data_IF_776388775617
#
_entry.id   IF_776388775617
#
_cell.length_a   1.000
_cell.length_b   1.000
_cell.length_c   1.000
_cell.angle_alpha   90.00
_cell.angle_beta   90.00
_cell.angle_gamma   90.00
#
_symmetry.space_group_name_H-M   'P 1'
#
loop_
_entity.id
_entity.type
_entity.pdbx_description
1 polymer ?
#
# COMPACT_ATOMS: atom_id res chain seq x y z
N UNK A 1 43.98 -1.74 -13.41
CA UNK A 1 43.78 -3.13 -14.65
C UNK A 1 45.06 -3.74 -14.57
N UNK A 2 45.07 -4.62 -14.11
CA UNK A 2 46.49 -5.79 -14.01
C UNK A 2 46.92 -6.15 -15.64
N UNK A 3 45.80 -6.33 -16.24
CA UNK A 3 46.27 -7.08 -17.63
C UNK A 3 46.62 -5.73 -18.38
N UNK A 4 46.39 -4.55 -18.40
CA UNK A 4 47.28 -3.38 -19.28
C UNK A 4 48.49 -3.00 -18.92
N UNK A 5 48.93 -3.45 -17.51
CA UNK A 5 49.70 -3.03 -16.54
C UNK A 5 51.22 -3.85 -17.11
N UNK A 6 50.79 -5.46 -17.22
CA UNK A 6 51.14 -6.69 -17.61
C UNK A 6 51.53 -6.78 -19.38
N UNK A 7 50.52 -5.76 -20.23
CA UNK A 7 50.72 -5.74 -21.46
C UNK A 7 51.85 -4.76 -21.42
N UNK A 8 51.90 -3.50 -21.03
CA UNK A 8 52.55 -2.34 -20.69
C UNK A 8 54.28 -2.87 -20.56
N UNK A 9 54.55 -3.50 -19.33
CA UNK A 9 55.31 -4.73 -18.79
C UNK A 9 56.17 -4.91 -19.93
N UNK A 10 55.43 -6.05 -20.70
CA UNK A 10 55.55 -6.81 -21.58
C UNK A 10 55.98 -5.99 -22.89
N UNK A 11 55.73 -5.07 -23.31
CA UNK A 11 55.88 -3.74 -24.39
C UNK A 11 57.25 -3.81 -24.63
N UNK A 12 57.43 -3.30 -22.86
CA UNK A 12 58.93 -2.42 -22.32
C UNK A 12 60.26 -3.37 -22.89
N UNK A 13 59.88 -4.82 -22.12
CA UNK A 13 60.16 -6.04 -22.16
C UNK A 13 61.19 -6.36 -24.16
N UNK A 14 59.81 -6.25 -24.89
CA UNK A 14 59.82 -6.35 -26.82
C UNK A 14 60.95 -5.16 -27.29
N UNK A 15 60.54 -4.07 -26.55
CA UNK A 15 61.21 -2.80 -27.55
C UNK A 15 63.05 -3.33 -26.65
N UNK A 16 63.01 -3.91 -25.34
CA UNK A 16 64.47 -3.86 -25.07
C UNK A 16 65.17 -5.19 -26.40
N UNK A 17 64.43 -6.07 -26.50
CA UNK A 17 64.31 -6.97 -27.57
C UNK A 17 64.74 -6.97 -28.77
N UNK A 18 63.79 -5.72 -29.21
CA UNK A 18 64.49 -5.04 -30.64
C UNK A 18 65.43 -4.65 -30.65
N UNK A 19 65.87 -3.96 -29.79
CA UNK A 19 67.19 -3.45 -29.97
C UNK A 19 68.75 -4.21 -29.87
N UNK A 20 68.28 -5.46 -29.71
CA UNK A 20 69.66 -6.78 -29.84
C UNK A 20 69.33 -7.82 -30.83
N UNK A 21 68.36 -7.35 -31.94
CA UNK A 21 67.80 -7.97 -32.88
C UNK A 21 69.07 -8.41 -33.81
N UNK A 22 68.87 -9.95 -34.11
CA UNK A 22 70.07 -10.60 -34.96
C UNK A 22 70.04 -10.44 -36.28
N UNK A 23 68.57 -10.63 -37.05
CA UNK A 23 68.37 -10.33 -38.05
C UNK A 23 67.24 -9.77 -38.78
N UNK A 24 67.02 -9.04 -39.74
CA UNK A 24 65.79 -8.35 -40.31
C UNK A 24 64.41 -9.07 -40.01
N UNK A 25 64.73 -10.62 -39.80
CA UNK A 25 63.30 -11.63 -39.72
C UNK A 25 62.65 -11.18 -38.65
N UNK A 26 63.72 -11.08 -37.43
CA UNK A 26 63.64 -11.10 -35.93
C UNK A 26 63.95 -9.91 -35.75
N UNK A 27 63.57 -8.83 -36.26
CA UNK A 27 63.01 -6.92 -35.99
C UNK A 27 61.66 -7.16 -36.44
N UNK A 28 61.43 -7.45 -37.17
CA UNK A 28 59.85 -7.39 -38.35
C UNK A 28 59.21 -8.20 -37.20
N UNK A 29 59.70 -9.42 -36.73
CA UNK A 29 58.17 -10.23 -35.77
C UNK A 29 58.23 -9.40 -34.62
N UNK A 30 59.69 -8.70 -33.78
CA UNK A 30 59.71 -8.20 -32.62
C UNK A 30 58.20 -6.86 -32.78
N UNK A 31 58.56 -5.87 -33.99
CA UNK A 31 58.37 -5.48 -34.36
C UNK A 31 56.45 -4.94 -34.45
N UNK A 32 55.91 -5.84 -35.19
CA UNK A 32 54.86 -6.70 -35.05
C UNK A 32 54.10 -6.69 -33.84
N UNK A 33 54.62 -7.68 -33.25
CA UNK A 33 54.18 -7.98 -31.98
C UNK A 33 54.30 -6.63 -30.71
N UNK A 34 55.07 -5.89 -30.35
CA UNK A 34 54.64 -4.81 -30.19
C UNK A 34 53.58 -3.51 -30.45
N UNK A 35 53.38 -3.64 -32.19
CA UNK A 35 51.82 -2.84 -32.70
C UNK A 35 50.78 -3.74 -32.28
N UNK A 36 51.03 -4.99 -32.06
CA UNK A 36 49.73 -5.78 -31.57
C UNK A 36 49.16 -5.61 -30.49
N UNK A 37 50.43 -5.54 -29.50
CA UNK A 37 50.19 -5.61 -28.20
C UNK A 37 49.63 -3.76 -27.79
N UNK A 38 50.30 -3.17 -28.18
CA UNK A 38 49.93 -2.00 -28.44
C UNK A 38 48.51 -1.72 -28.95
N UNK A 39 47.89 -2.08 -30.08
CA UNK A 39 46.65 -2.21 -30.19
C UNK A 39 45.53 -2.46 -29.12
N UNK A 40 46.11 -3.83 -28.37
CA UNK A 40 45.59 -4.40 -27.48
C UNK A 40 45.49 -3.61 -26.32
N UNK A 41 46.20 -3.23 -26.66
CA UNK A 41 46.12 -1.51 -24.96
C UNK A 41 45.69 -0.56 -24.92
N UNK A 42 45.14 0.13 -25.99
CA UNK A 42 44.42 1.05 -26.89
C UNK A 42 42.93 0.12 -26.66
N UNK A 43 42.51 -0.79 -27.17
CA UNK A 43 41.18 -1.32 -26.79
C UNK A 43 40.60 -1.65 -24.94
N UNK A 44 41.77 -2.02 -24.40
CA UNK A 44 41.74 -2.32 -23.38
C UNK A 44 41.56 -0.41 -22.32
N UNK A 45 42.10 0.39 -23.06
CA UNK A 45 41.97 1.76 -22.29
C UNK A 45 40.75 2.35 -22.85
N UNK A 46 39.90 1.85 -23.58
CA UNK A 46 38.66 2.46 -24.01
C UNK A 46 37.73 1.74 -22.88
N UNK A 47 37.81 0.22 -23.17
CA UNK A 47 36.87 -0.55 -22.28
C UNK A 47 37.26 0.22 -20.65
N UNK A 48 38.48 0.62 -20.27
CA UNK A 48 38.78 0.91 -18.77
C UNK A 48 37.72 2.30 -18.68
N UNK A 49 37.91 3.24 -19.68
CA UNK A 49 36.92 4.67 -19.78
C UNK A 49 35.59 4.45 -19.47
N UNK A 50 34.78 3.59 -20.54
CA UNK A 50 33.71 3.14 -20.64
C UNK A 50 32.92 2.68 -19.16
N UNK A 51 33.65 1.85 -18.66
CA UNK A 51 33.34 1.10 -17.53
C UNK A 51 33.58 2.33 -16.30
N UNK A 52 34.95 3.28 -16.42
CA UNK A 52 34.76 4.37 -15.45
C UNK A 52 33.15 5.57 -15.79
N UNK A 53 32.94 5.47 -16.72
CA UNK A 53 31.46 6.30 -17.25
C UNK A 53 30.79 5.73 -16.55
N UNK A 54 30.57 4.21 -16.85
CA UNK A 54 29.42 3.24 -16.33
C UNK A 54 29.22 3.23 -14.87
N UNK A 55 30.50 3.55 -14.19
CA UNK A 55 30.37 3.46 -12.56
C UNK A 55 29.67 4.61 -11.81
N UNK A 56 30.29 5.79 -12.70
CA UNK A 56 29.63 7.58 -11.83
C UNK A 56 28.65 7.76 -12.32
N UNK A 57 27.86 6.78 -13.60
CA UNK A 57 26.31 7.38 -14.17
C UNK A 57 25.57 6.26 -12.55
N UNK A 58 26.42 5.02 -12.24
CA UNK A 58 25.21 4.04 -11.48
C UNK A 58 25.56 4.70 -9.77
N UNK A 59 26.48 5.17 -9.51
CA UNK A 59 27.12 6.14 -8.16
C UNK A 59 25.85 7.33 -8.18
N UNK A 60 25.37 7.85 -9.38
CA UNK A 60 24.70 8.51 -9.23
C UNK A 60 23.53 8.51 -9.28
N UNK A 61 22.64 7.45 -9.94
CA UNK A 61 21.78 6.82 -9.87
C UNK A 61 20.92 6.45 -8.33
N UNK A 62 22.36 5.34 -7.56
CA UNK A 62 22.08 4.93 -6.47
C UNK A 62 22.07 5.85 -5.41
N UNK A 63 22.55 7.07 -5.10
CA UNK A 63 21.91 8.43 -4.58
C UNK A 63 20.86 8.75 -4.81
N UNK A 64 20.27 9.10 -5.94
CA UNK A 64 19.04 8.94 -6.29
C UNK A 64 18.38 8.26 -5.56
N UNK A 65 17.97 7.06 -6.31
CA UNK A 65 17.37 5.52 -5.16
C UNK A 65 17.58 5.93 -3.41
N UNK A 66 18.46 6.20 -3.20
CA UNK A 66 18.81 6.39 -1.38
C UNK A 66 17.99 7.73 -1.26
N UNK A 67 18.10 8.80 -1.88
CA UNK A 67 17.50 9.98 -1.94
C UNK A 67 15.92 9.75 -1.78
N UNK A 68 15.35 8.60 -2.60
CA UNK A 68 13.81 8.51 -3.06
C UNK A 68 13.56 7.50 -1.72
N UNK A 69 14.09 6.55 -1.26
CA UNK A 69 13.77 5.78 -0.33
C UNK A 69 14.05 6.19 1.06
N UNK A 70 14.54 7.19 1.21
CA UNK A 70 14.31 7.32 2.95
C UNK A 70 12.99 8.73 2.56
N UNK A 71 12.60 9.48 1.77
CA UNK A 71 11.73 10.27 1.40
C UNK A 71 10.18 9.56 1.83
N UNK A 72 10.12 7.97 0.96
CA UNK A 72 9.51 7.51 1.21
C UNK A 72 8.92 6.78 2.25
N UNK A 73 10.13 6.36 3.00
CA UNK A 73 10.55 5.93 4.41
C UNK A 73 9.89 7.10 5.85
N UNK A 74 10.16 8.26 5.32
CA UNK A 74 9.65 9.51 5.90
C UNK A 74 7.98 9.86 5.82
N UNK A 75 7.54 9.75 4.30
CA UNK A 75 6.47 9.82 4.27
C UNK A 75 5.26 8.78 5.24
N UNK A 76 5.59 7.23 4.88
CA UNK A 76 5.16 5.75 5.43
C UNK A 76 4.89 6.28 7.11
N UNK A 77 6.22 6.32 7.37
CA UNK A 77 6.26 6.93 9.44
C UNK A 77 5.05 8.19 9.37
N UNK A 78 4.95 8.92 8.47
CA UNK A 78 4.15 10.26 9.07
C UNK A 78 2.45 9.70 8.84
N UNK A 79 2.08 8.64 7.65
CA UNK A 79 1.42 8.08 7.56
C UNK A 79 0.56 7.39 8.63
N UNK A 80 1.62 6.28 8.51
CA UNK A 80 1.27 5.67 9.71
C UNK A 80 1.05 5.98 11.33
N UNK A 81 1.88 7.36 11.49
CA UNK A 81 1.05 8.32 13.35
C UNK A 81 -0.32 8.36 12.25
N UNK A 82 0.10 8.93 11.69
CA UNK A 82 -2.02 9.77 11.70
C UNK A 82 -2.88 8.82 11.29
N UNK A 83 -3.00 7.40 10.89
CA UNK A 83 -3.58 6.49 10.55
C UNK A 83 -3.88 6.04 12.24
N UNK A 84 -2.75 5.79 13.53
CA UNK A 84 -2.82 5.89 14.58
C UNK A 84 -3.74 6.55 14.94
N UNK A 85 -3.33 7.81 15.08
CA UNK A 85 -4.31 8.81 16.05
C UNK A 85 -5.70 9.02 15.60
N UNK A 86 -6.05 8.57 14.10
CA UNK A 86 -7.58 8.32 13.47
C UNK A 86 -7.95 7.02 14.09
N UNK A 87 -7.50 6.37 14.51
CA UNK A 87 -7.40 4.93 14.51
C UNK A 87 -7.96 5.00 16.46
N UNK A 88 -7.32 5.84 17.27
CA UNK A 88 -7.54 6.23 18.19
C UNK A 88 -8.82 6.99 18.57
N UNK A 89 -8.84 7.60 17.77
CA UNK A 89 -10.46 9.12 18.04
C UNK A 89 -11.33 7.95 17.20
N UNK A 90 -11.21 7.07 16.45
CA UNK A 90 -12.36 6.77 16.08
C UNK A 90 -12.84 5.48 16.95
N UNK A 91 -12.15 4.70 17.57
CA UNK A 91 -11.89 3.80 18.80
C UNK A 91 -13.11 4.32 20.26
N UNK A 92 -12.64 5.78 20.54
CA UNK A 92 -13.34 6.50 20.96
C UNK A 92 -14.47 6.78 20.99
N UNK A 93 -15.07 7.12 19.93
CA UNK A 93 -16.69 7.59 19.25
C UNK A 93 -17.17 6.05 19.00
N UNK A 94 -16.66 4.79 19.33
CA UNK A 94 -17.12 3.50 19.14
C UNK A 94 -17.96 3.79 20.43
N UNK A 95 -16.40 3.84 21.56
CA UNK A 95 -17.10 3.35 22.95
C UNK A 95 -18.45 4.20 23.68
N UNK A 96 -18.28 6.03 23.18
CA UNK A 96 -19.28 6.07 23.53
C UNK A 96 -20.30 5.90 22.63
N UNK A 97 -20.51 5.42 21.60
CA UNK A 97 -21.69 5.35 20.55
C UNK A 97 -22.29 4.09 21.11
N UNK A 98 -21.40 2.89 21.72
CA UNK A 98 -21.81 1.56 22.22
C UNK A 98 -22.64 1.78 23.53
N UNK A 99 -21.87 2.96 24.43
CA UNK A 99 -22.23 3.38 25.69
C UNK A 99 -23.99 4.09 25.70
N UNK A 100 -23.87 4.99 24.60
CA UNK A 100 -25.24 5.43 24.78
C UNK A 100 -26.34 4.53 24.29
N UNK A 101 -25.88 3.68 23.18
CA UNK A 101 -26.91 2.62 22.99
C UNK A 101 -27.26 1.30 24.13
N UNK A 102 -26.20 1.51 24.92
CA UNK A 102 -26.53 0.37 26.20
C UNK A 102 -27.44 1.18 27.27
N UNK A 103 -27.14 2.38 26.79
CA UNK A 103 -28.32 3.44 28.08
C UNK A 103 -29.77 3.42 27.52
N UNK A 104 -29.60 3.68 25.99
CA UNK A 104 -30.61 3.37 25.42
C UNK A 104 -32.07 2.41 25.21
N UNK A 105 -31.18 1.55 25.13
CA UNK A 105 -31.76 0.33 25.13
C UNK A 105 -32.54 -0.17 26.41
N UNK A 106 -31.86 0.63 27.31
CA UNK A 106 -32.39 -0.08 28.99
C UNK A 106 -34.20 -0.13 29.26
N UNK A 107 -34.99 1.01 28.02
CA UNK A 107 -36.09 0.80 27.91
C UNK A 107 -36.94 -0.21 27.44
N UNK A 108 -35.90 -0.93 26.43
CA UNK A 108 -36.61 -2.45 26.14
C UNK A 108 -37.46 -3.39 27.26
N UNK A 109 -37.86 -3.41 26.74
CA UNK A 109 -38.56 -5.14 27.85
C UNK A 109 -37.66 -6.17 27.65
N UNK A 110 -37.42 -6.70 28.56
CA UNK A 110 -36.50 -8.47 28.64
C UNK A 110 -37.35 -9.20 27.26
N UNK A 111 -38.50 -9.21 27.53
CA UNK A 111 -39.70 -10.34 26.85
C UNK A 111 -39.26 -9.72 24.93
N UNK A 112 -38.94 -8.84 24.95
CA UNK A 112 -38.71 -8.75 23.23
C UNK A 112 -37.22 -8.56 23.07
N UNK A 113 -35.92 -8.50 24.29
CA UNK A 113 -34.49 -7.75 24.01
C UNK A 113 -33.88 -8.82 23.13
N UNK A 114 -33.71 -10.08 23.34
CA UNK A 114 -33.51 -10.96 22.22
C UNK A 114 -34.35 -10.79 20.78
N UNK A 115 -35.26 -10.89 20.77
CA UNK A 115 -35.74 -10.57 19.27
C UNK A 115 -35.40 -9.25 18.64
N UNK A 116 -34.78 -8.25 19.34
CA UNK A 116 -34.59 -6.78 18.86
C UNK A 116 -32.98 -7.09 18.43
N UNK A 117 -32.44 -7.78 19.58
CA UNK A 117 -30.69 -7.86 19.79
C UNK A 117 -30.76 -8.78 18.06
N UNK A 118 -31.21 -9.86 17.55
CA UNK A 118 -30.75 -10.48 16.75
C UNK A 118 -31.63 -9.82 15.55
N UNK A 119 -32.71 -8.93 15.55
CA UNK A 119 -32.67 -7.77 14.48
C UNK A 119 -31.63 -6.97 14.03
N UNK A 120 -31.39 -6.29 14.74
CA UNK A 120 -29.80 -4.91 14.99
C UNK A 120 -28.37 -5.83 14.63
N UNK A 121 -28.58 -7.02 14.75
CA UNK A 121 -27.36 -7.58 14.07
C UNK A 121 -27.45 -8.12 12.64
N UNK A 122 -28.65 -8.19 12.14
CA UNK A 122 -29.37 -8.58 11.10
C UNK A 122 -29.21 -7.16 10.10
N UNK A 123 -29.51 -5.98 10.72
CA UNK A 123 -30.08 -4.68 9.85
C UNK A 123 -29.32 -3.75 10.34
N UNK A 124 -28.58 -3.90 12.03
CA UNK A 124 -27.63 -2.37 12.40
C UNK A 124 -28.79 -1.70 12.72
N UNK A 125 -28.67 -0.29 12.25
CA UNK A 125 -29.48 0.82 12.42
C UNK A 125 -30.40 1.06 11.80
N UNK A 126 -31.11 0.18 10.95
CA UNK A 126 -32.04 -0.57 10.30
C UNK A 126 -32.90 -1.22 10.89
N UNK A 127 -32.80 -2.00 12.16
CA UNK A 127 -33.32 -2.77 12.59
C UNK A 127 -34.93 -1.92 13.49
N UNK A 128 -35.46 -1.09 12.98
CA UNK A 128 -36.07 0.00 13.65
C UNK A 128 -36.87 0.56 12.08
N UNK A 129 -38.42 0.80 12.16
CA UNK A 129 -39.15 0.77 10.92
C UNK A 129 -40.17 2.32 11.53
N UNK A 130 -40.08 3.42 10.80
CA UNK A 130 -41.10 4.37 11.39
C UNK A 130 -42.84 3.73 10.06
N UNK A 131 -43.42 3.88 10.80
CA UNK A 131 -45.00 3.93 10.31
C UNK A 131 -45.11 5.31 9.39
N UNK A 132 -45.02 5.19 7.72
CA UNK A 132 -45.19 5.99 6.94
C UNK A 132 -47.18 5.82 6.55
N UNK A 133 -47.77 7.09 7.46
CA UNK A 133 -49.42 6.10 7.02
C UNK A 133 -49.73 4.79 7.59
N UNK A 134 -49.62 4.05 6.08
CA UNK A 134 -50.13 2.84 6.80
C UNK A 134 -49.23 1.42 6.15
N UNK A 135 -48.08 2.15 5.71
CA UNK A 135 -46.77 1.63 5.31
C UNK A 135 -45.50 1.44 6.36
N UNK A 136 -44.69 -0.13 6.27
CA UNK A 136 -43.73 0.07 6.71
C UNK A 136 -42.56 0.84 5.88
N UNK A 137 -41.90 1.83 6.41
CA UNK A 137 -40.55 2.67 5.72
C UNK A 137 -39.67 1.95 5.15
N UNK A 138 -39.54 0.55 5.86
CA UNK A 138 -38.57 -0.06 5.30
C UNK A 138 -38.89 -1.26 4.21
N UNK A 139 -39.72 -1.80 4.49
CA UNK A 139 -40.15 -2.70 3.22
C UNK A 139 -41.54 -2.33 2.61
N UNK A 140 -41.75 -1.03 2.88
CA UNK A 140 -43.05 -0.83 1.82
C UNK A 140 -44.18 -1.77 1.83
N UNK A 141 -44.41 -3.26 2.42
CA UNK A 141 -45.68 -3.47 2.78
C UNK A 141 -46.89 -2.78 3.80
N UNK A 142 -47.84 -2.57 3.23
CA UNK A 142 -49.14 -2.08 4.13
C UNK A 142 -49.05 -2.94 5.55
N UNK A 143 -49.12 -2.27 6.69
CA UNK A 143 -49.59 -3.17 7.95
C UNK A 143 -50.72 -3.05 8.38
N UNK A 144 -51.21 -4.30 8.66
CA UNK A 144 -52.29 -4.46 9.04
C UNK A 144 -53.15 -3.82 10.16
N UNK A 145 -54.57 -3.39 9.90
CA UNK A 145 -54.92 -2.67 10.90
C UNK A 145 -55.21 -2.94 12.22
N UNK A 146 -55.13 -3.94 12.32
CA UNK A 146 -54.93 -4.75 14.41
C UNK A 146 -53.46 -4.18 14.35
N UNK A 147 -52.45 -3.99 13.79
CA UNK A 147 -50.95 -4.23 14.94
C UNK A 147 -50.82 -2.68 14.19
N UNK A 148 -51.73 -1.68 13.61
CA UNK A 148 -51.60 -0.52 13.92
C UNK A 148 -52.46 0.64 14.65
N UNK A 149 -53.34 -0.50 15.44
CA UNK A 149 -54.14 -0.05 16.68
C UNK A 149 -53.24 -0.35 17.73
N UNK A 150 -52.78 -1.66 17.71
CA UNK A 150 -51.55 -2.00 18.63
C UNK A 150 -50.71 -1.15 19.29
N UNK A 151 -50.10 -0.65 17.30
CA UNK A 151 -49.27 0.39 17.85
C UNK A 151 -49.07 1.56 18.44
N UNK A 152 -50.61 2.22 18.06
CA UNK A 152 -50.93 3.50 18.46
C UNK A 152 -51.38 3.18 19.89
N UNK A 153 -51.75 2.09 20.78
CA UNK A 153 -51.65 1.59 21.83
C UNK A 153 -50.80 1.95 22.56
N UNK A 154 -49.50 1.93 21.75
CA UNK A 154 -48.23 2.13 22.88
C UNK A 154 -47.75 1.13 23.09
N UNK A 155 -48.05 -0.24 22.37
CA UNK A 155 -47.34 -1.63 22.19
C UNK A 155 -46.33 -1.45 21.54
N UNK A 156 -44.91 -2.29 21.17
CA UNK A 156 -44.22 -2.71 20.87
C UNK A 156 -44.61 -3.76 19.70
N UNK A 157 -44.37 -3.18 18.08
CA UNK A 157 -44.66 -4.19 17.32
C UNK A 157 -43.79 -4.65 16.30
N UNK A 158 -44.04 -5.86 15.40
CA UNK A 158 -42.91 -5.87 14.54
C UNK A 158 -43.98 -6.14 13.40
N UNK A 159 -43.08 -5.54 12.24
CA UNK A 159 -43.44 -6.04 10.89
C UNK A 159 -43.85 -7.63 10.48
N UNK A 160 -45.00 -7.61 10.14
CA UNK A 160 -44.90 -9.27 10.20
C UNK A 160 -44.42 -9.79 8.89
N UNK A 161 -44.14 -8.88 7.64
CA UNK A 161 -43.34 -8.76 5.98
C UNK A 161 -41.30 -8.82 6.33
N UNK A 162 -41.10 -7.69 6.99
CA UNK A 162 -39.91 -7.41 7.14
C UNK A 162 -39.43 -7.70 8.99
N UNK A 163 -39.93 -7.79 9.81
CA UNK A 163 -39.76 -8.05 11.37
C UNK A 163 -38.86 -7.10 11.97
N UNK A 164 -38.59 -6.09 11.10
CA UNK A 164 -38.33 -4.42 12.08
C UNK A 164 -39.59 -4.19 13.07
N UNK A 165 -38.77 -3.32 13.98
CA UNK A 165 -39.59 -2.76 15.53
C UNK A 165 -39.96 -1.51 14.77
N UNK A 166 -41.74 -1.56 15.25
CA UNK A 166 -42.48 -0.16 14.49
C UNK A 166 -42.69 0.55 15.69
N UNK A 167 -42.25 1.84 14.99
CA UNK A 167 -42.37 3.72 15.77
C UNK A 167 -43.37 4.25 15.12
N UNK A 168 -44.01 5.00 15.59
CA UNK A 168 -44.76 6.18 15.09
C UNK A 168 -43.70 7.52 15.01
N UNK A 169 -44.05 8.35 13.85
CA UNK A 169 -43.42 9.69 13.98
C UNK A 169 -43.68 10.50 14.34
N UNK A 170 -43.34 11.51 15.62
CA UNK A 170 -43.50 12.14 16.55
C UNK A 170 -44.31 13.28 15.60
N UNK A 171 -43.77 13.67 13.91
CA UNK A 171 -44.31 14.69 13.46
C UNK A 171 -45.78 14.40 12.93
N UNK A 172 -46.94 13.63 13.30
CA UNK A 172 -47.92 13.17 12.30
C UNK A 172 -49.11 13.63 13.74
N UNK A 173 -48.80 15.31 13.98
CA UNK A 173 -50.04 16.11 14.33
C UNK A 173 -50.14 17.40 12.91
#
# INVERSE_FOLDING_TARGET
NLDLQTNEAKILSLKGKLNTASSNKEFDIIKGQIEADQMANSVLEDEILERMDKIDATETEVQDWVRKKEAAHAEAKKLEQDFASMRDSLDEEIKECNAAISDAEQIIPDSIKVQFARLVRSHGAGALAFVAGRFCSACNVMIEPQLRVELNSGRLVFCKSCGRLLYLEESSE
#
